data_IF_711361055573
#
_entry.id   IF_711361055573
#
_cell.length_a   1.000
_cell.length_b   1.000
_cell.length_c   1.000
_cell.angle_alpha   90.00
_cell.angle_beta   90.00
_cell.angle_gamma   90.00
#
_symmetry.space_group_name_H-M   'P 1'
#
loop_
_entity.id
_entity.type
_entity.pdbx_description
1 polymer ?
#
# COMPACT_ATOMS: atom_id res chain seq x y z
N UNK A 1 13.17 29.35 -5.74
CA UNK A 1 13.70 27.64 -4.38
C UNK A 1 13.10 27.62 -3.83
N UNK A 2 12.27 28.24 -3.44
CA UNK A 2 11.02 27.67 -1.75
C UNK A 2 10.10 26.93 -2.63
N UNK A 3 9.99 27.62 -3.69
CA UNK A 3 8.02 27.10 -4.41
C UNK A 3 8.53 25.51 -5.28
N UNK A 4 9.98 25.46 -5.47
CA UNK A 4 9.62 24.00 -6.23
C UNK A 4 10.44 23.03 -4.99
N UNK A 5 11.23 23.91 -4.17
CA UNK A 5 10.64 22.46 -2.64
C UNK A 5 9.96 21.92 -2.13
N UNK A 6 8.90 23.33 -2.01
CA UNK A 6 7.64 23.21 -1.74
C UNK A 6 6.67 22.32 -2.65
N UNK A 7 7.01 22.63 -3.94
CA UNK A 7 6.32 21.67 -4.87
C UNK A 7 6.77 20.08 -5.04
N UNK A 8 7.67 20.06 -4.72
CA UNK A 8 8.51 18.76 -4.61
C UNK A 8 7.86 17.65 -3.58
N UNK A 9 7.91 18.16 -2.06
CA UNK A 9 7.44 17.93 -1.30
C UNK A 9 5.79 17.36 -0.89
N UNK A 10 4.99 18.24 -1.79
CA UNK A 10 3.40 18.10 -2.32
C UNK A 10 3.23 16.94 -3.45
N UNK A 11 4.46 16.90 -3.87
CA UNK A 11 4.06 15.94 -5.06
C UNK A 11 4.24 14.46 -4.61
N UNK A 12 5.75 14.75 -3.46
CA UNK A 12 5.74 13.21 -2.77
C UNK A 12 4.56 12.67 -1.80
N UNK A 13 3.87 13.42 -1.09
CA UNK A 13 3.16 13.25 -0.35
C UNK A 13 1.65 12.76 -0.91
N UNK A 14 1.43 13.44 -1.96
CA UNK A 14 0.27 13.30 -3.05
C UNK A 14 0.24 11.94 -3.66
N UNK A 15 1.86 11.68 -3.77
CA UNK A 15 2.28 10.55 -4.63
C UNK A 15 1.76 8.91 -3.65
N UNK A 16 2.63 9.22 -2.56
CA UNK A 16 2.24 8.67 -1.39
C UNK A 16 0.73 8.11 -1.29
N UNK A 17 -0.09 9.01 -0.91
CA UNK A 17 -1.42 8.47 -0.51
C UNK A 17 -2.11 8.18 -1.66
N UNK A 18 -1.69 8.86 -2.96
CA UNK A 18 -2.37 8.25 -4.13
C UNK A 18 -2.05 6.78 -4.19
N UNK A 19 -0.98 6.55 -4.08
CA UNK A 19 -0.21 4.74 -4.04
C UNK A 19 -1.08 4.20 -2.71
N UNK A 20 -1.28 4.73 -1.56
CA UNK A 20 -2.30 3.88 -0.72
C UNK A 20 -3.58 3.34 -0.92
N UNK A 21 -4.08 4.52 -1.68
CA UNK A 21 -5.96 5.01 -1.85
C UNK A 21 -5.88 3.68 -3.33
N UNK A 22 -4.79 3.98 -4.42
CA UNK A 22 -4.91 3.18 -5.74
C UNK A 22 -4.41 1.16 -5.42
N UNK A 23 -3.52 1.17 -4.25
CA UNK A 23 -3.05 -0.08 -3.79
C UNK A 23 -4.26 -0.86 -3.25
N UNK A 24 -5.18 -0.37 -2.17
CA UNK A 24 -6.74 -0.40 -1.52
C UNK A 24 -7.18 -1.24 -2.58
N UNK A 25 -7.72 -0.06 -3.54
CA UNK A 25 -8.55 -0.62 -4.76
C UNK A 25 -8.01 -1.48 -5.55
N UNK A 26 -6.74 -1.72 -6.12
CA UNK A 26 -6.24 -3.06 -6.55
C UNK A 26 -6.27 -4.39 -5.91
N UNK A 27 -6.35 -4.18 -4.64
CA UNK A 27 -6.29 -5.54 -3.78
C UNK A 27 -7.90 -5.44 -3.79
N UNK A 28 -9.12 -4.57 -3.55
CA UNK A 28 -10.65 -5.05 -3.92
C UNK A 28 -11.20 -5.70 -5.23
N UNK A 29 -9.84 -5.11 -6.16
CA UNK A 29 -10.09 -5.29 -7.96
C UNK A 29 -9.81 -7.20 -7.82
N UNK A 30 -8.58 -7.24 -7.35
CA UNK A 30 -8.00 -8.49 -7.03
C UNK A 30 -9.25 -9.92 -6.29
N UNK A 31 -9.86 -9.16 -5.31
CA UNK A 31 -10.96 -9.95 -4.71
C UNK A 31 -11.68 -10.32 -5.41
N UNK A 32 -12.50 -9.40 -5.96
CA UNK A 32 -13.58 -8.97 -6.56
C UNK A 32 -13.51 -10.46 -8.16
N UNK A 33 -12.22 -10.45 -8.64
CA UNK A 33 -11.71 -10.47 -10.30
C UNK A 33 -11.87 -12.57 -9.55
N UNK A 34 -11.21 -12.81 -8.55
CA UNK A 34 -10.96 -13.69 -7.68
C UNK A 34 -12.20 -14.59 -7.41
N UNK A 35 -13.46 -13.78 -6.62
CA UNK A 35 -14.97 -13.54 -6.37
C UNK A 35 -15.50 -14.42 -8.05
N UNK A 36 -15.59 -13.88 -9.25
CA UNK A 36 -16.32 -13.94 -9.82
C UNK A 36 -15.99 -15.01 -10.77
N UNK A 37 -14.09 -15.08 -10.88
CA UNK A 37 -13.39 -16.40 -11.41
C UNK A 37 -13.74 -17.94 -10.93
N UNK A 38 -13.68 -18.19 -9.06
CA UNK A 38 -13.50 -18.88 -9.00
C UNK A 38 -14.96 -19.05 -8.12
N UNK A 39 -16.04 -18.51 -8.28
CA UNK A 39 -17.20 -18.75 -8.16
C UNK A 39 -17.57 -18.94 -6.23
N UNK A 40 -16.66 -18.27 -5.97
CA UNK A 40 -16.08 -18.05 -4.18
C UNK A 40 -17.76 -18.23 -3.66
N UNK A 41 -18.10 -18.77 -2.64
CA UNK A 41 -19.27 -19.41 -1.84
C UNK A 41 -18.81 -18.22 -0.67
N UNK A 42 -19.43 -18.18 0.32
CA UNK A 42 -19.09 -17.68 1.60
C UNK A 42 -18.61 -18.41 2.37
N UNK A 43 -18.34 -19.84 2.38
CA UNK A 43 -17.37 -21.14 3.43
C UNK A 43 -16.49 -20.39 2.53
N UNK A 44 -16.17 -20.52 1.50
CA UNK A 44 -14.98 -20.65 0.33
C UNK A 44 -13.77 -19.40 0.84
N UNK A 45 -14.57 -18.18 1.09
CA UNK A 45 -14.19 -16.88 1.41
C UNK A 45 -13.42 -17.03 3.05
N UNK A 46 -14.52 -17.84 3.59
CA UNK A 46 -13.91 -17.57 5.35
C UNK A 46 -12.77 -18.69 5.36
N UNK A 47 -12.97 -20.12 4.49
CA UNK A 47 -11.73 -20.45 4.51
C UNK A 47 -10.72 -20.06 4.02
N UNK A 48 -10.45 -19.40 2.95
CA UNK A 48 -9.29 -18.65 2.61
C UNK A 48 -8.76 -17.20 3.16
N UNK A 49 -9.74 -16.75 3.91
CA UNK A 49 -9.29 -16.01 5.15
C UNK A 49 -8.51 -16.55 6.25
N UNK A 50 -9.62 -17.42 6.62
CA UNK A 50 -9.06 -18.09 8.04
C UNK A 50 -7.63 -18.72 7.27
N UNK A 51 -7.22 -18.89 6.57
CA UNK A 51 -5.80 -19.57 5.83
C UNK A 51 -5.01 -18.85 5.78
N UNK A 52 -4.88 -17.47 5.47
CA UNK A 52 -4.25 -16.12 4.81
C UNK A 52 -3.77 -15.67 6.59
N UNK A 53 -5.14 -15.74 7.51
CA UNK A 53 -4.93 -14.96 8.83
C UNK A 53 -4.99 -13.00 8.61
N UNK A 54 -5.17 -12.43 9.39
CA UNK A 54 -5.03 -10.97 9.29
C UNK A 54 -3.87 -10.41 8.85
N UNK A 55 -2.81 -11.01 9.29
CA UNK A 55 -1.00 -10.85 9.09
C UNK A 55 -0.87 -11.12 7.77
N UNK A 56 -1.43 -12.13 7.09
CA UNK A 56 -1.11 -12.27 5.70
C UNK A 56 -1.88 -11.65 4.47
N UNK A 57 -3.25 -11.04 5.32
CA UNK A 57 -3.92 -10.19 4.46
C UNK A 57 -3.16 -8.56 4.43
N UNK A 58 -2.62 -8.10 5.89
CA UNK A 58 -1.99 -7.36 5.93
C UNK A 58 -0.43 -6.99 4.89
N UNK A 59 0.57 -8.33 4.56
CA UNK A 59 1.14 -8.42 3.80
C UNK A 59 0.88 -8.27 2.19
N UNK A 60 -0.14 -8.63 2.07
CA UNK A 60 -0.46 -8.70 0.75
C UNK A 60 -0.58 -7.45 0.66
N UNK A 61 -1.68 -6.69 1.14
CA UNK A 61 -1.53 -4.87 0.70
C UNK A 61 -0.87 -4.48 0.70
N UNK A 62 0.07 -4.74 1.82
CA UNK A 62 1.28 -4.17 1.65
C UNK A 62 2.11 -4.09 0.39
N UNK A 63 2.63 -5.33 -0.29
CA UNK A 63 2.85 -5.67 -1.43
C UNK A 63 2.26 -4.88 -2.69
N UNK A 64 1.13 -4.89 -2.53
CA UNK A 64 0.07 -4.12 -3.93
C UNK A 64 0.25 -2.68 -3.30
N UNK A 65 0.90 -2.16 -2.04
CA UNK A 65 1.44 -0.70 -1.79
C UNK A 65 2.79 -0.37 -2.66
N UNK A 66 3.82 -1.05 -2.09
CA UNK A 66 4.94 -1.29 -2.77
C UNK A 66 5.22 -1.31 -4.54
N UNK A 67 4.41 -2.32 -4.54
CA UNK A 67 4.29 -2.48 -6.38
C UNK A 67 3.69 -1.07 -7.35
N UNK A 68 2.48 -0.22 -6.37
CA UNK A 68 1.69 0.54 -6.77
C UNK A 68 2.60 2.15 -6.63
N UNK A 69 3.83 2.12 -5.46
CA UNK A 69 4.05 2.87 -5.08
C UNK A 69 5.31 3.35 -6.02
N UNK A 70 5.96 2.09 -6.27
CA UNK A 70 6.73 1.94 -7.39
C UNK A 70 7.02 2.37 -9.05
N UNK A 71 5.32 2.02 -8.92
CA UNK A 71 4.85 2.59 -10.47
C UNK A 71 4.94 4.05 -10.56
N UNK A 72 3.91 4.55 -9.40
CA UNK A 72 3.72 5.47 -9.80
C UNK A 72 4.63 6.94 -9.60
N UNK A 73 6.09 6.36 -8.38
CA UNK A 73 7.47 6.94 -8.65
C UNK A 73 7.84 6.83 -10.22
N UNK A 74 8.06 5.91 -10.65
CA UNK A 74 8.32 5.79 -12.36
C UNK A 74 7.41 6.59 -12.65
N UNK A 75 6.32 6.81 -13.07
CA UNK A 75 5.24 7.93 -14.02
C UNK A 75 6.07 8.89 -13.41
N UNK A 76 5.73 9.68 -12.38
CA UNK A 76 6.68 11.00 -12.24
C UNK A 76 7.88 11.22 -12.27
N UNK A 77 8.65 9.78 -12.15
CA UNK A 77 9.58 10.57 -12.58
C UNK A 77 10.01 10.81 -14.05
N UNK A 78 9.36 10.12 -15.15
CA UNK A 78 9.75 10.33 -16.61
C UNK A 78 8.66 11.54 -17.19
N UNK A 79 7.50 11.59 -16.50
CA UNK A 79 6.59 12.69 -16.43
C UNK A 79 6.64 13.50 -16.20
N UNK A 80 6.73 14.03 -14.88
CA UNK A 80 7.03 15.83 -14.02
C UNK A 80 8.64 16.00 -13.93
N UNK A 81 9.57 14.86 -13.96
CA UNK A 81 11.03 15.14 -13.77
C UNK A 81 11.77 14.77 -14.61
N UNK A 82 11.36 14.50 -15.50
CA UNK A 82 12.34 14.64 -17.20
C UNK A 82 13.88 13.34 -16.84
N UNK A 83 13.11 12.23 -16.06
CA UNK A 83 14.40 11.06 -16.28
C UNK A 83 15.20 11.57 -15.03
N UNK A 84 14.58 12.30 -13.79
CA UNK A 84 15.62 12.76 -12.57
C UNK A 84 15.40 11.30 -11.84
N UNK A 85 16.04 10.36 -12.16
CA UNK A 85 15.60 9.23 -10.79
C UNK A 85 16.42 9.30 -9.39
N UNK A 86 16.89 10.43 -9.16
CA UNK A 86 16.82 10.81 -7.46
C UNK A 86 15.84 11.28 -7.08
N UNK A 87 14.58 11.78 -7.51
CA UNK A 87 13.27 12.44 -6.77
C UNK A 87 12.75 10.78 -6.89
N UNK A 88 12.90 9.73 -7.88
CA UNK A 88 11.82 8.35 -7.85
C UNK A 88 12.21 7.86 -6.28
N UNK A 89 13.51 7.35 -6.38
CA UNK A 89 14.17 7.08 -5.28
C UNK A 89 13.68 7.59 -4.13
N UNK A 90 13.74 8.85 -3.87
CA UNK A 90 13.49 9.79 -2.60
C UNK A 90 12.15 9.39 -2.20
N UNK A 91 11.06 9.33 -3.36
CA UNK A 91 9.41 9.56 -3.03
C UNK A 91 9.55 7.85 -2.69
N UNK A 92 9.72 7.00 -2.92
CA UNK A 92 10.28 5.21 -2.77
C UNK A 92 10.52 5.33 -1.13
N UNK A 93 11.83 6.00 -1.36
CA UNK A 93 12.20 5.97 0.30
C UNK A 93 11.57 6.70 1.35
N UNK A 94 10.57 7.60 1.32
CA UNK A 94 9.84 8.56 1.92
C UNK A 94 8.17 7.15 1.96
N UNK A 95 7.77 7.09 1.14
CA UNK A 95 6.66 6.23 1.26
C UNK A 95 6.98 4.74 1.73
N UNK A 96 8.07 4.14 1.94
CA UNK A 96 8.62 2.91 2.36
C UNK A 96 8.67 3.63 4.24
N UNK A 97 9.18 4.89 4.41
CA UNK A 97 9.55 5.12 5.95
C UNK A 97 8.53 5.63 6.27
N UNK A 98 7.40 6.21 5.60
CA UNK A 98 5.64 6.31 5.89
C UNK A 98 5.54 4.77 6.56
N UNK A 99 5.65 3.91 5.56
CA UNK A 99 4.63 2.68 5.88
C UNK A 99 5.50 2.12 7.46
N UNK A 100 6.54 2.33 7.18
CA UNK A 100 7.24 2.01 8.23
C UNK A 100 7.15 2.01 9.80
N UNK A 101 7.18 3.62 9.55
CA UNK A 101 6.66 4.46 10.72
C UNK A 101 5.85 4.09 11.27
N UNK A 102 4.80 4.57 10.34
CA UNK A 102 3.05 3.84 10.65
C UNK A 102 3.10 2.02 11.21
N UNK A 103 3.67 1.61 10.74
CA UNK A 103 3.40 -0.20 11.34
C UNK A 103 4.37 0.07 12.68
N UNK A 104 5.39 0.81 12.90
CA UNK A 104 6.17 1.12 14.33
C UNK A 104 5.33 1.17 15.22
N UNK A 105 4.65 2.57 15.24
CA UNK A 105 4.14 3.22 15.73
C UNK A 105 2.18 2.61 16.02
N UNK A 106 1.60 1.87 15.51
CA UNK A 106 0.99 1.09 15.92
C UNK A 106 1.03 -0.36 16.09
N UNK A 107 1.94 -0.95 16.43
CA UNK A 107 2.68 -2.10 16.59
C UNK A 107 1.47 -2.41 18.00
N UNK A 108 1.22 -1.91 18.60
CA UNK A 108 0.33 -1.81 20.41
C UNK A 108 -0.89 -1.99 19.49
N UNK A 109 -2.09 -1.67 18.58
CA UNK A 109 -2.71 -1.82 18.19
C UNK A 109 -3.18 -3.22 17.35
N UNK A 110 -1.59 -3.11 16.41
CA UNK A 110 -2.18 -4.66 15.83
C UNK A 110 -2.31 -5.56 16.86
N UNK A 111 -1.26 -5.62 18.08
CA UNK A 111 -0.97 -6.40 18.64
C UNK A 111 -2.73 -7.16 19.52
N UNK A 112 -3.30 -5.89 19.33
CA UNK A 112 -4.72 -6.22 19.72
C UNK A 112 -5.76 -6.87 19.03
N UNK A 113 -5.34 -6.72 18.01
CA UNK A 113 -6.38 -7.42 16.37
C UNK A 113 -5.55 -8.63 16.41
N UNK A 114 -4.33 -8.85 16.80
CA UNK A 114 -3.86 -10.88 16.55
C UNK A 114 -4.17 -11.08 18.07
N UNK A 115 -4.58 -10.50 19.15
CA UNK A 115 -5.54 -11.29 20.50
C UNK A 115 -6.71 -11.39 19.93
N UNK A 116 -7.25 -12.58 19.24
CA UNK A 116 -8.77 -12.45 18.72
C UNK A 116 -9.53 -12.53 20.35
N UNK A 117 -10.59 -12.50 19.73
CA UNK A 117 -11.40 -12.23 21.19
C UNK A 117 -10.91 -13.08 22.28
N UNK A 118 -11.38 -12.86 22.99
CA UNK A 118 -10.66 -13.75 24.42
C UNK A 118 -12.33 -14.35 24.12
N UNK A 119 -12.42 -15.87 24.62
CA UNK A 119 -13.70 -16.83 24.36
C UNK A 119 -14.45 -15.90 25.39
#
# INVERSE_FOLDING_TARGET
MISDILSLFIMILVGIYSALFLSTGVWLLYLQIKSRISKMDQNSWENYFNKIKPKGVILRVLICYVIVLALIATLNTFAIWQGNFYYGILMVACGLFHIFYKFQTQKGDFSKLFKGPKS
#
